data_IF_146412973379
#
_entry.id   IF_146412973379
#
_cell.length_a   1.000
_cell.length_b   1.000
_cell.length_c   1.000
_cell.angle_alpha   90.00
_cell.angle_beta   90.00
_cell.angle_gamma   90.00
#
_symmetry.space_group_name_H-M   'P 1'
#
loop_
_entity.id
_entity.type
_entity.pdbx_description
1 polymer ?
#
# COMPACT_ATOMS: atom_id res chain seq x y z
N UNK A 1 -12.34 2.45 -11.93
CA UNK A 1 -11.26 3.43 -11.61
C UNK A 1 -12.24 4.67 -11.05
N UNK A 2 -13.10 5.33 -11.97
CA UNK A 2 -13.30 6.49 -12.29
C UNK A 2 -14.66 6.86 -11.25
N UNK A 3 -15.72 5.77 -11.10
CA UNK A 3 -16.49 5.51 -10.35
C UNK A 3 -16.15 5.47 -8.63
N UNK A 4 -15.01 5.12 -8.65
CA UNK A 4 -14.31 5.03 -6.95
C UNK A 4 -13.60 6.70 -7.08
N UNK A 5 -12.90 7.01 -7.68
CA UNK A 5 -12.66 8.68 -7.54
C UNK A 5 -13.58 9.68 -7.48
N UNK A 6 -14.67 9.78 -8.30
CA UNK A 6 -15.66 9.90 -8.29
C UNK A 6 -16.67 9.76 -6.49
N UNK A 7 -16.49 8.88 -6.26
CA UNK A 7 -16.83 8.52 -4.94
C UNK A 7 -16.33 8.80 -3.72
N UNK A 8 -15.24 8.59 -3.90
CA UNK A 8 -14.04 8.50 -2.30
C UNK A 8 -13.58 10.19 -2.77
N UNK A 9 -13.23 10.31 -3.50
CA UNK A 9 -12.57 11.59 -3.87
C UNK A 9 -11.08 11.57 -3.13
N UNK A 10 -10.36 10.01 -3.52
CA UNK A 10 -9.08 10.08 -3.15
C UNK A 10 -8.18 10.26 -4.57
N UNK A 11 -7.17 11.09 -4.42
CA UNK A 11 -6.03 11.45 -5.47
C UNK A 11 -5.27 9.60 -5.45
N UNK A 12 -5.24 9.13 -6.74
CA UNK A 12 -4.53 7.84 -6.92
C UNK A 12 -3.53 8.27 -7.29
N UNK A 13 -2.13 7.71 -6.93
CA UNK A 13 -1.14 7.77 -7.46
C UNK A 13 -0.92 7.02 -8.90
N UNK A 14 -0.55 7.85 -10.03
CA UNK A 14 -0.47 7.37 -11.47
C UNK A 14 0.30 6.15 -11.48
N UNK A 15 1.28 5.89 -10.41
CA UNK A 15 2.01 4.59 -10.97
C UNK A 15 1.38 3.79 -10.11
N UNK A 16 0.54 3.39 -9.03
CA UNK A 16 0.10 3.01 -8.57
C UNK A 16 -1.40 2.75 -8.85
N UNK A 17 -2.12 3.28 -9.89
CA UNK A 17 -3.26 3.40 -10.72
C UNK A 17 -2.54 2.22 -11.66
N UNK A 18 -1.63 2.81 -12.18
CA UNK A 18 -0.69 1.89 -14.08
C UNK A 18 -0.98 0.44 -13.11
N UNK A 19 -0.60 0.27 -11.96
CA UNK A 19 -0.10 -1.45 -11.65
C UNK A 19 -2.17 -1.91 -11.37
N UNK A 20 -2.93 -1.08 -10.91
CA UNK A 20 -4.27 -1.84 -10.15
C UNK A 20 -4.75 -2.14 -11.17
N UNK A 21 -4.41 -1.17 -12.62
CA UNK A 21 -5.19 -1.27 -13.88
C UNK A 21 -4.88 -2.66 -14.81
N UNK A 22 -3.95 -3.12 -14.65
CA UNK A 22 -3.30 -4.19 -14.97
C UNK A 22 -3.35 -5.88 -14.36
N UNK A 23 -3.37 -5.66 -12.72
CA UNK A 23 -3.41 -6.71 -12.18
C UNK A 23 -4.32 -6.53 -11.15
N UNK A 24 -5.17 -5.56 -11.04
CA UNK A 24 -6.02 -5.35 -9.82
C UNK A 24 -6.05 -5.54 -8.31
N UNK A 25 -4.99 -6.53 -7.51
CA UNK A 25 -4.12 -6.63 -6.61
C UNK A 25 -3.27 -7.80 -6.87
N UNK A 26 -2.29 -7.86 -5.68
CA UNK A 26 -1.18 -9.04 -5.65
C UNK A 26 -1.25 -9.21 -4.33
N UNK A 27 -0.68 -10.70 -3.95
CA UNK A 27 -0.16 -10.91 -3.01
C UNK A 27 1.32 -11.74 -3.50
N UNK A 28 2.16 -10.86 -2.62
CA UNK A 28 3.97 -11.28 -2.57
C UNK A 28 3.85 -11.93 -0.84
N UNK A 29 5.60 -13.13 -1.35
CA UNK A 29 6.03 -13.55 -0.37
C UNK A 29 5.02 -13.70 1.19
N UNK A 30 4.17 -14.57 0.59
CA UNK A 30 3.12 -15.32 1.56
C UNK A 30 3.79 -16.71 1.44
N UNK A 31 4.19 -17.28 3.15
CA UNK A 31 4.29 -18.31 2.73
C UNK A 31 3.07 -19.17 3.12
N UNK A 32 2.81 -20.66 2.45
CA UNK A 32 1.79 -20.95 2.46
C UNK A 32 1.20 -21.89 3.60
N UNK A 33 1.89 -21.75 4.39
CA UNK A 33 1.30 -22.53 5.91
C UNK A 33 1.95 -21.52 6.97
N UNK A 34 2.64 -20.40 7.28
CA UNK A 34 2.41 -19.36 7.77
C UNK A 34 2.32 -18.20 7.66
N UNK A 35 1.46 -17.64 6.76
CA UNK A 35 1.20 -16.27 6.13
C UNK A 35 1.87 -15.61 6.28
N UNK A 36 2.15 -13.96 6.38
CA UNK A 36 2.90 -12.96 6.55
C UNK A 36 2.58 -12.70 5.13
N UNK A 37 3.62 -11.75 4.78
CA UNK A 37 4.27 -11.01 3.58
C UNK A 37 3.41 -9.96 3.08
N UNK A 38 2.58 -9.40 1.69
CA UNK A 38 2.19 -8.11 2.00
C UNK A 38 1.17 -8.46 0.52
N UNK A 39 -0.19 -7.62 0.78
CA UNK A 39 -1.60 -7.91 0.14
C UNK A 39 -1.69 -6.58 -0.58
N UNK A 40 -0.87 -6.41 -2.07
CA UNK A 40 -1.32 -5.16 -3.01
C UNK A 40 -2.96 -5.13 -2.80
N UNK A 41 -3.69 -3.78 -2.30
CA UNK A 41 -4.73 -4.30 -2.42
C UNK A 41 -6.06 -3.39 -3.45
N UNK A 42 -6.92 -4.22 -3.79
CA UNK A 42 -7.55 -3.69 -4.92
C UNK A 42 -8.41 -2.46 -4.46
N UNK A 43 -8.93 -1.92 -4.89
CA UNK A 43 -10.24 -0.25 -5.33
C UNK A 43 -10.94 -1.21 -3.76
N UNK A 44 -11.73 -1.98 -4.03
CA UNK A 44 -12.61 -2.58 -3.07
C UNK A 44 -12.19 -2.32 -1.59
N UNK A 45 -11.24 -3.43 -1.30
CA UNK A 45 -10.09 -3.76 -0.41
C UNK A 45 -10.04 -2.31 0.34
N UNK A 46 -8.93 -1.29 -0.08
CA UNK A 46 -8.63 -0.41 -0.26
C UNK A 46 -9.71 0.49 0.54
N UNK A 47 -11.15 0.22 0.27
CA UNK A 47 -12.04 0.57 1.16
C UNK A 47 -12.44 -0.06 2.17
N UNK A 48 -12.52 -1.47 2.09
CA UNK A 48 -12.51 -2.21 3.36
C UNK A 48 -11.83 -1.94 4.24
N UNK A 49 -10.57 -2.01 3.92
CA UNK A 49 -9.56 -1.75 4.90
C UNK A 49 -9.71 -0.26 5.65
N UNK A 50 -10.00 0.33 4.64
CA UNK A 50 -9.46 2.17 4.96
C UNK A 50 -11.36 2.37 6.04
N UNK A 51 -12.33 1.43 6.35
CA UNK A 51 -13.33 1.77 6.81
C UNK A 51 -13.32 1.00 8.56
N UNK A 52 -12.46 -0.28 8.19
CA UNK A 52 -12.63 -1.51 9.09
C UNK A 52 -11.66 -1.17 10.25
N UNK A 53 -10.23 -0.53 9.81
CA UNK A 53 -9.29 -0.22 10.73
C UNK A 53 -9.22 1.53 10.89
N UNK A 54 -10.27 2.29 10.80
CA UNK A 54 -10.50 3.39 10.92
C UNK A 54 -9.22 4.38 10.75
N UNK A 55 -8.65 4.27 9.76
CA UNK A 55 -7.44 5.30 9.24
C UNK A 55 -8.29 6.53 8.77
N UNK A 56 -7.42 7.03 9.70
CA UNK A 56 -7.73 8.71 9.46
C UNK A 56 -7.26 9.57 8.05
N UNK A 57 -7.88 10.20 7.64
CA UNK A 57 -7.72 11.27 6.77
C UNK A 57 -6.32 11.97 7.08
N UNK A 58 -5.24 12.32 6.38
CA UNK A 58 -5.50 12.00 4.98
C UNK A 58 -4.65 11.03 4.38
N UNK A 59 -5.22 9.88 5.09
CA UNK A 59 -4.60 8.76 4.79
C UNK A 59 -5.71 7.66 4.17
N UNK A 60 -4.93 6.90 3.37
CA UNK A 60 -5.65 5.70 2.62
C UNK A 60 -4.62 4.30 2.60
N UNK A 61 -4.88 3.00 2.72
CA UNK A 61 -4.62 2.34 2.79
C UNK A 61 -4.13 1.43 0.83
N UNK A 62 -2.80 1.03 0.95
CA UNK A 62 -2.85 0.66 -0.41
C UNK A 62 -2.52 -0.81 -0.47
N UNK A 63 -1.76 -1.12 0.44
CA UNK A 63 -0.75 -2.30 0.75
C UNK A 63 -0.93 -2.49 2.44
N UNK A 64 -1.34 -3.72 3.01
CA UNK A 64 -1.61 -4.59 3.98
C UNK A 64 -0.16 -5.23 4.08
N UNK A 65 0.39 -5.50 5.06
CA UNK A 65 1.30 -6.24 5.75
C UNK A 65 1.20 -7.38 6.99
N UNK A 66 0.90 -8.66 6.52
CA UNK A 66 0.30 -9.34 7.63
C UNK A 66 1.75 -9.64 8.60
N UNK A 67 2.75 -9.48 8.07
CA UNK A 67 4.53 -9.57 8.65
C UNK A 67 4.74 -8.71 10.17
N UNK A 68 4.49 -7.37 9.24
CA UNK A 68 4.70 -6.38 10.58
C UNK A 68 3.07 -5.77 10.52
N UNK A 69 2.28 -6.00 10.61
CA UNK A 69 0.67 -5.91 11.28
C UNK A 69 0.47 -4.13 10.74
N UNK A 70 0.46 -3.90 9.47
CA UNK A 70 0.24 -2.31 9.70
C UNK A 70 -0.15 -1.99 8.17
N UNK A 71 -0.42 -1.12 7.62
CA UNK A 71 -0.61 -0.19 6.08
C UNK A 71 0.49 0.19 5.97
N UNK A 72 0.66 0.19 4.51
CA UNK A 72 1.36 1.24 3.51
C UNK A 72 0.19 1.97 3.23
N UNK A 73 -0.01 3.65 3.45
CA UNK A 73 -0.70 4.19 3.07
C UNK A 73 -0.63 5.19 2.25
N UNK A 74 -1.32 5.89 0.75
CA UNK A 74 -1.15 6.93 0.66
C UNK A 74 -1.73 8.42 1.71
N UNK A 75 -0.40 9.23 1.63
CA UNK A 75 -0.84 10.86 1.69
C UNK A 75 -1.35 11.18 0.77
N UNK A 76 -2.55 11.75 0.96
CA UNK A 76 -3.53 12.93 0.20
C UNK A 76 -2.74 14.19 0.17
N UNK A 77 -2.49 14.35 1.35
CA UNK A 77 -1.68 15.99 1.12
C UNK A 77 -0.69 16.05 0.47
N UNK A 78 0.19 15.24 0.39
CA UNK A 78 1.87 14.72 -0.28
C UNK A 78 1.54 14.77 -2.14
N UNK A 79 0.42 14.74 -2.37
CA UNK A 79 -0.10 14.52 -3.63
C UNK A 79 0.25 15.27 -4.49
N UNK A 80 1.50 15.00 -5.57
CA UNK A 80 2.09 15.54 -6.54
C UNK A 80 3.67 16.47 -5.61
N UNK A 81 3.91 15.66 -4.84
CA UNK A 81 5.11 16.27 -4.10
C UNK A 81 6.04 15.28 -4.68
N UNK A 82 7.31 15.83 -5.08
CA UNK A 82 8.89 15.32 -5.64
C UNK A 82 8.76 14.22 -4.72
N UNK A 83 9.09 14.27 -3.44
CA UNK A 83 9.30 13.35 -2.57
C UNK A 83 8.74 12.02 -2.32
N UNK A 84 7.70 11.93 -2.92
CA UNK A 84 6.86 10.36 -2.66
C UNK A 84 5.27 10.84 -1.79
N UNK A 85 4.89 9.38 -1.54
CA UNK A 85 3.45 9.90 -0.73
C UNK A 85 3.06 9.03 0.29
N UNK A 86 3.86 7.76 0.10
CA UNK A 86 3.53 6.73 1.08
C UNK A 86 3.96 6.82 2.59
N UNK A 87 3.44 6.58 3.26
CA UNK A 87 3.28 6.68 5.08
C UNK A 87 2.80 5.33 5.16
N UNK A 88 4.11 5.17 6.46
CA UNK A 88 3.23 3.68 7.17
C UNK A 88 2.36 3.88 8.14
N UNK A 89 1.85 3.02 8.49
CA UNK A 89 0.87 3.45 9.66
C UNK A 89 0.57 1.80 10.33
N UNK A 90 1.05 1.64 11.78
CA UNK A 90 0.93 0.78 12.26
C UNK A 90 -0.12 0.19 12.74
N UNK A 91 -0.74 -1.22 13.05
CA UNK A 91 -1.57 -1.09 13.25
C UNK A 91 -1.63 -1.09 15.39
N UNK A 92 -0.51 -1.48 15.40
CA UNK A 92 -0.24 -1.32 17.09
C UNK A 92 0.43 0.02 17.32
N UNK A 93 0.38 0.95 16.62
CA UNK A 93 0.99 2.72 17.01
C UNK A 93 0.60 3.49 15.87
N UNK A 94 -0.62 3.36 15.69
CA UNK A 94 -1.84 4.24 14.61
C UNK A 94 -1.34 5.79 14.29
N UNK A 95 -0.96 5.72 15.79
CA UNK A 95 -0.84 7.71 15.86
C UNK A 95 0.68 8.26 15.74
N UNK A 96 1.49 7.20 15.45
CA UNK A 96 2.97 7.65 15.05
C UNK A 96 3.23 7.14 13.26
N UNK A 97 2.56 8.06 12.43
CA UNK A 97 2.79 7.58 10.99
C UNK A 97 4.24 7.71 11.37
N UNK A 98 4.64 7.01 9.68
CA UNK A 98 5.94 6.92 9.36
C UNK A 98 5.85 7.50 8.14
N UNK A 99 6.44 8.38 7.58
CA UNK A 99 6.39 9.16 6.02
C UNK A 99 7.90 8.12 5.82
N UNK A 100 7.50 7.64 4.38
CA UNK A 100 8.66 7.11 4.03
C UNK A 100 9.24 7.73 2.70
N UNK A 101 8.33 8.51 1.86
CA UNK A 101 9.09 9.64 1.24
C UNK A 101 9.72 8.79 -0.18
N UNK A 102 8.68 7.68 -0.39
CA UNK A 102 8.46 7.20 -1.63
C UNK A 102 7.50 7.20 -2.12
N UNK A 103 7.42 6.63 -3.75
CA UNK A 103 6.23 6.06 -4.83
C UNK A 103 6.06 4.49 -4.38
N UNK A 104 4.76 4.56 -4.57
CA UNK A 104 4.49 2.96 -4.95
C UNK A 104 5.20 1.76 -5.72
N UNK A 105 6.20 2.87 -6.69
CA UNK A 105 6.86 2.08 -7.51
C UNK A 105 8.01 1.58 -6.95
N UNK A 106 8.89 3.07 -6.32
CA UNK A 106 9.99 2.61 -5.74
C UNK A 106 9.81 1.79 -4.55
N UNK A 107 8.98 1.68 -3.39
CA UNK A 107 8.67 0.75 -2.68
C UNK A 107 8.81 -0.84 -3.02
N UNK A 108 8.29 -0.64 -4.25
CA UNK A 108 7.61 -1.90 -5.15
C UNK A 108 9.18 -2.41 -5.31
N UNK A 109 9.97 -2.19 -5.91
CA UNK A 109 11.30 -2.56 -6.77
C UNK A 109 12.11 -2.76 -5.15
N UNK A 110 12.28 -1.92 -4.56
CA UNK A 110 13.20 -1.89 -2.75
C UNK A 110 12.48 -3.31 -2.38
N UNK A 111 11.08 -3.74 -2.89
CA UNK A 111 11.11 -4.47 -1.72
C UNK A 111 11.37 -6.23 -2.58
N UNK A 112 11.27 -6.06 -3.69
CA UNK A 112 11.90 -7.12 -4.48
C UNK A 112 13.33 -6.93 -4.80
N UNK A 113 13.99 -6.40 -4.98
CA UNK A 113 15.34 -6.40 -4.87
C UNK A 113 15.76 -6.89 -3.10
N UNK A 114 15.06 -6.87 -2.19
CA UNK A 114 15.39 -7.10 -1.08
C UNK A 114 14.90 -8.44 -0.28
N UNK A 115 13.62 -8.50 -0.53
CA UNK A 115 13.15 -10.14 -0.52
C UNK A 115 13.06 -10.88 -1.81
N UNK A 116 12.84 -10.60 -2.73
CA UNK A 116 13.25 -11.49 -4.18
C UNK A 116 14.37 -12.30 -3.96
N UNK A 117 15.30 -12.04 -3.21
CA UNK A 117 17.00 -12.54 -3.42
C UNK A 117 16.99 -13.70 -2.68
N UNK A 118 15.95 -14.20 -2.03
CA UNK A 118 15.83 -15.05 -0.63
C UNK A 118 14.74 -16.35 -1.95
N UNK A 119 14.15 -15.86 -3.05
CA UNK A 119 13.90 -16.54 -3.89
C UNK A 119 14.06 -16.80 -5.22
N UNK A 120 15.17 -16.23 -5.39
CA UNK A 120 16.03 -16.36 -6.67
C UNK A 120 17.00 -17.15 -7.07
N UNK A 121 17.46 -17.31 -5.72
CA UNK A 121 19.07 -18.22 -5.04
C UNK A 121 18.68 -19.65 -5.26
N UNK A 122 17.48 -20.28 -5.37
CA UNK A 122 16.97 -22.14 -5.49
C UNK A 122 17.28 -22.22 -6.08
#
# INVERSE_FOLDING_TARGET
MDQFVARYKFWLPDDYRSFISQYSKAVLFQHSDYGGGYDILSLSEVIDYWKGYSIDDPHYPIIWSSHSIGALCVNQEQAGAENGYLTWISAMDPENPLDLHMSFTEWFMKLLEREGKEFWLE
#
